data_IF_646625006126
#
_entry.id   IF_646625006126
#
_cell.length_a   1.000
_cell.length_b   1.000
_cell.length_c   1.000
_cell.angle_alpha   90.00
_cell.angle_beta   90.00
_cell.angle_gamma   90.00
#
_symmetry.space_group_name_H-M   'P 1'
#
loop_
_entity.id
_entity.type
_entity.pdbx_description
1 polymer ?
#
# COMPACT_ATOMS: atom_id res chain seq x y z
N UNK A 1 13.62 -5.41 0.96
CA UNK A 1 13.58 -6.60 1.70
C UNK A 1 14.52 -6.76 3.19
N UNK A 2 13.76 -7.47 4.41
CA UNK A 2 14.22 -8.04 5.01
C UNK A 2 14.41 -9.01 5.54
N UNK A 3 15.59 -9.62 4.62
CA UNK A 3 16.21 -11.02 4.80
C UNK A 3 17.32 -11.16 5.88
N UNK A 4 17.44 -10.04 6.87
CA UNK A 4 18.16 -10.09 8.21
C UNK A 4 17.43 -9.91 9.03
N UNK A 5 16.24 -9.43 8.74
CA UNK A 5 15.24 -9.10 10.31
C UNK A 5 15.11 -9.95 10.83
N UNK A 6 15.75 -11.05 12.35
CA UNK A 6 15.25 -12.43 12.30
C UNK A 6 13.48 -12.59 12.70
N UNK A 7 13.58 -11.32 13.07
CA UNK A 7 11.21 -11.66 13.54
C UNK A 7 10.82 -11.64 11.97
N UNK A 8 11.18 -11.40 10.77
CA UNK A 8 10.56 -12.02 10.03
C UNK A 8 11.01 -13.46 9.09
N UNK A 9 11.74 -14.02 9.66
CA UNK A 9 11.71 -15.00 9.03
C UNK A 9 11.68 -16.18 10.24
N UNK A 10 11.43 -16.09 11.22
CA UNK A 10 10.92 -16.62 12.69
C UNK A 10 9.66 -16.68 12.14
N UNK A 11 9.34 -15.85 11.79
CA UNK A 11 7.80 -15.59 11.18
C UNK A 11 7.08 -16.24 9.93
N UNK A 12 8.18 -16.07 8.82
CA UNK A 12 8.20 -17.34 8.04
C UNK A 12 8.38 -18.56 8.01
N UNK A 13 9.54 -19.40 8.85
CA UNK A 13 9.47 -20.58 9.22
C UNK A 13 8.43 -21.13 10.12
N UNK A 14 7.87 -20.33 11.07
CA UNK A 14 6.57 -20.89 11.75
C UNK A 14 5.27 -21.12 10.83
N UNK A 15 4.92 -20.49 9.45
CA UNK A 15 4.43 -20.02 8.77
C UNK A 15 4.45 -21.42 7.78
N UNK A 16 5.62 -21.95 7.40
CA UNK A 16 5.80 -22.96 6.76
C UNK A 16 5.77 -23.87 7.47
N UNK A 17 5.95 -24.11 8.30
CA UNK A 17 6.00 -25.62 9.72
C UNK A 17 4.57 -25.75 9.94
N UNK A 18 4.09 -24.77 10.42
CA UNK A 18 2.20 -25.10 10.46
C UNK A 18 1.07 -25.08 8.80
N UNK A 19 2.02 -24.93 7.75
CA UNK A 19 1.40 -25.39 6.87
C UNK A 19 1.72 -26.70 6.23
N UNK A 20 2.69 -27.17 6.43
CA UNK A 20 3.21 -28.91 6.11
C UNK A 20 2.95 -29.48 6.94
N UNK A 21 2.38 -29.55 8.21
CA UNK A 21 2.20 -30.31 8.93
C UNK A 21 2.97 -32.07 9.36
N UNK A 22 2.60 -32.86 10.18
CA UNK A 22 3.48 -33.69 10.47
C UNK A 22 3.21 -35.10 9.52
N UNK A 23 4.02 -34.95 8.43
CA UNK A 23 3.56 -35.65 7.08
C UNK A 23 4.11 -35.38 6.02
N UNK A 24 4.25 -34.14 5.85
CA UNK A 24 4.54 -33.16 4.43
C UNK A 24 4.95 -33.90 3.39
N UNK A 25 4.44 -34.22 2.20
CA UNK A 25 4.74 -34.72 0.75
C UNK A 25 5.05 -33.57 0.19
N UNK A 26 5.87 -34.26 -0.92
CA UNK A 26 6.75 -32.92 -1.85
C UNK A 26 5.19 -32.01 -2.34
N UNK A 27 4.23 -32.98 -2.79
CA UNK A 27 3.43 -32.20 -3.41
C UNK A 27 2.56 -30.88 -2.52
N UNK A 28 2.54 -31.31 -0.76
CA UNK A 28 2.30 -30.30 0.06
C UNK A 28 2.94 -29.08 0.16
N UNK A 29 4.19 -29.39 -0.05
CA UNK A 29 5.35 -27.83 -0.17
C UNK A 29 5.15 -27.53 -1.87
N UNK A 30 5.08 -28.07 -2.81
CA UNK A 30 4.53 -27.49 -3.95
C UNK A 30 3.54 -26.87 -4.25
N UNK A 31 2.42 -27.06 -3.19
CA UNK A 31 1.35 -26.37 -3.17
C UNK A 31 1.14 -24.98 -2.19
N UNK A 32 1.54 -25.17 -1.24
CA UNK A 32 2.52 -24.39 -0.67
C UNK A 32 2.75 -22.97 -1.54
N UNK A 33 3.91 -23.44 -1.99
CA UNK A 33 4.31 -22.48 -3.05
C UNK A 33 3.66 -21.87 -4.22
N UNK A 34 2.99 -23.10 -4.32
CA UNK A 34 2.42 -22.12 -5.51
C UNK A 34 0.58 -21.51 -4.98
N UNK A 35 0.29 -21.90 -4.02
CA UNK A 35 -0.32 -20.79 -3.76
C UNK A 35 0.02 -19.44 -3.24
N UNK A 36 1.20 -19.69 -2.44
CA UNK A 36 1.82 -18.45 -2.08
C UNK A 36 1.85 -17.40 -3.38
N UNK A 37 2.09 -17.80 -4.44
CA UNK A 37 2.80 -17.26 -6.12
C UNK A 37 1.77 -16.88 -6.27
N UNK A 38 0.38 -17.27 -6.57
CA UNK A 38 -0.84 -17.13 -7.08
C UNK A 38 -1.42 -16.01 -6.33
N UNK A 39 -1.42 -15.91 -4.92
CA UNK A 39 -1.41 -15.04 -4.09
C UNK A 39 -0.64 -13.74 -4.62
N UNK A 40 0.72 -13.72 -4.49
CA UNK A 40 1.22 -12.68 -4.54
C UNK A 40 0.61 -12.17 -6.02
N UNK A 41 1.03 -12.89 -7.11
CA UNK A 41 0.41 -12.39 -8.67
C UNK A 41 -1.17 -11.79 -8.07
N UNK A 42 -1.65 -12.48 -7.74
CA UNK A 42 -3.48 -11.65 -7.89
C UNK A 42 -3.40 -10.24 -6.42
N UNK A 43 -2.42 -10.17 -5.80
CA UNK A 43 -2.30 -9.05 -4.83
C UNK A 43 -0.99 -7.95 -5.71
N UNK A 44 -0.42 -8.55 -6.10
CA UNK A 44 -0.05 -7.06 -7.35
C UNK A 44 -0.34 -7.10 -8.02
N UNK A 45 -1.18 -7.73 -9.30
CA UNK A 45 -2.45 -7.37 -10.53
C UNK A 45 -3.45 -6.61 -9.85
N UNK A 46 -3.90 -7.05 -8.47
CA UNK A 46 -5.37 -6.31 -7.51
C UNK A 46 -4.87 -5.08 -7.34
N UNK A 47 -3.37 -4.59 -7.02
CA UNK A 47 -2.91 -3.64 -7.06
C UNK A 47 -3.08 -2.87 -8.29
N UNK A 48 -2.28 -3.45 -9.14
CA UNK A 48 -2.38 -3.02 -10.87
C UNK A 48 -3.65 -3.06 -11.53
N UNK A 49 -4.53 -2.96 -11.17
CA UNK A 49 -6.04 -3.50 -11.46
C UNK A 49 -6.52 -1.87 -11.05
N UNK A 50 -6.31 -1.67 -9.42
CA UNK A 50 -6.69 -0.41 -8.62
C UNK A 50 -6.07 0.80 -9.11
N UNK A 51 -4.71 0.73 -9.65
CA UNK A 51 -3.64 1.36 -9.43
C UNK A 51 -2.94 2.29 -10.70
N UNK A 52 -3.77 1.72 -11.76
CA UNK A 52 -3.12 2.14 -13.18
C UNK A 52 -4.15 2.77 -14.14
N UNK A 53 -3.88 4.00 -15.10
CA UNK A 53 -4.37 4.66 -15.47
C UNK A 53 -6.06 4.81 -16.10
N UNK A 54 -5.71 6.09 -15.91
CA UNK A 54 -7.12 7.12 -15.71
C UNK A 54 -7.90 7.03 -15.01
N UNK A 55 -8.28 6.88 -13.47
CA UNK A 55 -9.46 7.29 -12.90
C UNK A 55 -8.69 7.50 -11.59
N UNK A 56 -7.14 7.04 -11.33
CA UNK A 56 -6.32 7.15 -9.93
C UNK A 56 -5.97 8.60 -10.28
N UNK A 57 -5.40 8.88 -11.29
CA UNK A 57 -4.62 10.23 -11.98
C UNK A 57 -5.81 11.64 -11.27
N UNK A 58 -7.37 11.16 -11.86
CA UNK A 58 -8.52 12.09 -11.56
C UNK A 58 -8.85 12.33 -10.36
N UNK A 59 -8.55 11.51 -9.47
CA UNK A 59 -8.70 10.94 -7.80
C UNK A 59 -8.00 11.77 -7.10
N UNK A 60 -6.97 11.98 -7.55
CA UNK A 60 -5.60 12.32 -7.07
C UNK A 60 -5.58 13.76 -7.21
N UNK A 61 -5.92 14.02 -8.29
CA UNK A 61 -6.28 15.37 -9.01
C UNK A 61 -7.06 16.20 -8.19
N UNK A 62 -8.33 15.72 -8.17
CA UNK A 62 -9.13 16.25 -7.09
C UNK A 62 -8.98 16.26 -5.74
N UNK A 63 -8.25 15.40 -4.91
CA UNK A 63 -7.66 15.68 -3.86
C UNK A 63 -6.39 16.82 -3.31
N UNK A 64 -5.65 16.82 -4.56
CA UNK A 64 -4.84 17.82 -4.35
C UNK A 64 -5.17 19.53 -4.20
N UNK A 65 -6.64 19.50 -5.37
CA UNK A 65 -6.79 20.61 -5.15
C UNK A 65 -7.48 20.98 -4.25
N UNK A 66 -8.44 20.41 -3.44
CA UNK A 66 -9.19 20.55 -1.68
C UNK A 66 -7.99 20.64 -0.73
N UNK A 67 -6.63 19.89 -1.11
CA UNK A 67 -5.64 20.06 -0.17
C UNK A 67 -5.17 21.63 -0.75
N UNK A 68 -4.71 22.12 -1.86
CA UNK A 68 -4.28 22.88 -2.54
C UNK A 68 -5.35 24.23 -1.81
N UNK A 69 -6.18 24.38 -1.99
CA UNK A 69 -7.21 25.24 -1.66
C UNK A 69 -7.64 25.41 -0.21
N UNK A 70 -7.59 24.40 0.55
CA UNK A 70 -7.35 24.54 2.02
C UNK A 70 -6.22 25.20 2.03
N UNK A 71 -4.71 24.84 1.90
CA UNK A 71 -3.95 25.54 2.56
C UNK A 71 -4.08 26.63 2.08
N UNK A 72 -3.93 27.64 0.34
CA UNK A 72 -4.39 28.92 0.11
C UNK A 72 -5.71 29.53 0.82
N UNK A 73 -7.03 28.87 1.20
CA UNK A 73 -7.79 29.53 2.29
C UNK A 73 -6.77 30.03 3.74
N UNK A 74 -6.10 28.89 3.97
CA UNK A 74 -5.30 29.43 5.20
C UNK A 74 -4.64 29.80 5.60
N UNK A 75 -3.40 29.87 4.36
CA UNK A 75 -2.33 30.49 4.01
C UNK A 75 -2.72 32.54 3.92
N UNK A 76 -3.81 32.24 2.77
CA UNK A 76 -4.23 33.15 2.24
C UNK A 76 -5.16 34.32 2.41
N UNK A 77 -6.53 34.01 3.41
CA UNK A 77 -7.45 34.46 3.93
C UNK A 77 -6.79 35.67 4.88
N UNK A 78 -5.93 34.87 6.01
CA UNK A 78 -5.20 35.95 6.95
C UNK A 78 -4.18 36.86 6.36
N UNK A 79 -3.52 36.53 5.27
CA UNK A 79 -2.27 37.54 4.82
C UNK A 79 -3.61 38.45 3.88
N UNK A 80 -4.83 38.18 3.07
CA UNK A 80 -5.54 39.01 2.48
C UNK A 80 -6.33 39.92 3.71
N UNK A 81 -6.66 39.30 4.89
CA UNK A 81 -7.17 40.43 6.42
C UNK A 81 -5.88 41.50 6.68
N UNK A 82 -4.58 40.64 6.40
CA UNK A 82 -3.52 41.72 7.22
C UNK A 82 -3.20 42.88 5.75
N UNK A 83 -3.39 42.89 4.81
CA UNK A 83 -3.45 43.87 3.86
C UNK A 83 -4.77 44.67 3.67
N UNK A 84 -5.81 44.40 3.63
CA UNK A 84 -7.12 44.94 4.10
C UNK A 84 -7.11 45.78 5.57
N UNK A 85 -6.57 45.37 6.30
CA UNK A 85 -6.51 45.72 7.81
C UNK A 85 -5.23 46.39 7.77
N UNK A 86 -4.57 46.91 7.22
CA UNK A 86 -3.33 48.09 7.32
C UNK A 86 -3.46 48.92 6.37
N UNK A 87 -5.03 48.92 5.67
CA UNK A 87 -5.06 50.12 5.06
C UNK A 87 -6.72 50.66 5.79
#
# INVERSE_FOLDING_TARGET
MHLTNPKSILAWIALVTLGLGPGASSYTVAALLGGCAILSVTIFCDYAIVFPTAPMVRFYRISRRWIEGTLAIFFGAPGVRLLFSRT
#
